data_IF_512983961350
#
_entry.id   IF_512983961350
#
_cell.length_a   1.000
_cell.length_b   1.000
_cell.length_c   1.000
_cell.angle_alpha   90.00
_cell.angle_beta   90.00
_cell.angle_gamma   90.00
#
_symmetry.space_group_name_H-M   'P 1'
#
loop_
_entity.id
_entity.type
_entity.pdbx_description
1 polymer ?
#
# COMPACT_ATOMS: atom_id res chain seq x y z
N UNK A 1 -7.31 -9.82 -15.37
CA UNK A 1 -7.44 -9.75 -14.34
C UNK A 1 -6.54 -11.37 -14.03
N UNK A 2 -5.27 -11.68 -13.55
CA UNK A 2 -4.17 -12.53 -13.69
C UNK A 2 -4.30 -13.36 -12.14
N UNK A 3 -4.16 -14.93 -12.70
CA UNK A 3 -3.92 -15.79 -11.12
C UNK A 3 -4.00 -15.26 -10.47
N UNK A 4 -2.36 -14.31 -10.38
CA UNK A 4 -1.72 -14.03 -9.17
C UNK A 4 -2.56 -12.57 -8.32
N UNK A 5 -3.45 -11.97 -9.27
CA UNK A 5 -4.29 -10.77 -8.63
C UNK A 5 -5.83 -11.22 -7.78
N UNK A 6 -5.81 -12.26 -8.66
CA UNK A 6 -7.10 -13.61 -7.80
C UNK A 6 -6.77 -14.18 -6.36
N UNK A 7 -5.31 -14.42 -6.47
CA UNK A 7 -4.78 -15.10 -5.15
C UNK A 7 -4.75 -14.11 -4.23
N UNK A 8 -4.00 -13.24 -4.55
CA UNK A 8 -3.81 -12.12 -3.65
C UNK A 8 -4.77 -11.39 -3.31
N UNK A 9 -5.63 -11.42 -3.89
CA UNK A 9 -7.22 -10.68 -3.03
C UNK A 9 -7.11 -11.82 -1.66
N UNK A 10 -7.16 -12.72 -1.86
CA UNK A 10 -8.05 -13.83 -0.74
C UNK A 10 -6.73 -13.74 0.38
N UNK A 11 -6.03 -12.84 0.50
CA UNK A 11 -4.87 -12.80 1.70
C UNK A 11 -4.70 -11.16 2.43
N UNK A 12 -4.77 -11.43 3.58
CA UNK A 12 -4.52 -10.36 4.30
C UNK A 12 -2.95 -9.02 3.82
N UNK A 13 -2.94 -7.96 3.80
CA UNK A 13 -1.44 -7.38 3.35
C UNK A 13 -1.06 -6.42 4.83
N UNK A 14 0.28 -6.44 4.94
CA UNK A 14 0.72 -5.63 5.38
C UNK A 14 1.85 -4.76 4.90
N UNK A 15 1.73 -3.25 5.39
CA UNK A 15 2.01 -2.26 5.17
C UNK A 15 3.46 -1.92 5.63
N UNK A 16 4.51 -2.26 4.92
CA UNK A 16 5.58 -1.76 5.80
C UNK A 16 6.05 -0.02 5.80
N UNK A 17 6.51 1.25 6.33
CA UNK A 17 6.47 2.25 6.00
C UNK A 17 7.69 2.60 7.05
N UNK A 18 8.78 3.51 6.77
CA UNK A 18 9.84 3.92 7.90
C UNK A 18 9.71 5.10 8.12
N UNK A 19 10.07 5.35 9.44
CA UNK A 19 9.76 6.21 10.30
C UNK A 19 10.72 7.34 10.00
N UNK A 20 10.67 8.50 10.69
CA UNK A 20 11.84 9.24 10.24
C UNK A 20 13.24 9.04 10.54
N UNK A 21 13.20 7.83 11.92
CA UNK A 21 14.45 7.28 12.32
C UNK A 21 14.98 6.54 11.51
N UNK A 22 14.26 5.95 10.32
CA UNK A 22 14.83 4.47 9.78
C UNK A 22 14.25 3.20 9.99
N UNK A 23 13.28 3.45 11.24
CA UNK A 23 12.78 1.95 11.97
C UNK A 23 11.52 1.50 10.80
N UNK A 24 10.98 0.15 10.46
CA UNK A 24 10.36 -0.39 9.48
C UNK A 24 9.20 -0.80 10.65
N UNK A 25 7.88 0.71 9.88
CA UNK A 25 6.21 -0.08 10.81
C UNK A 25 5.64 -0.67 9.94
N UNK A 26 5.30 -1.76 10.54
CA UNK A 26 4.13 -2.30 9.68
C UNK A 26 2.89 -2.39 10.06
N UNK A 27 1.91 -2.65 9.29
CA UNK A 27 0.19 -2.29 9.56
C UNK A 27 -0.19 -2.87 8.64
N UNK A 28 -1.38 -3.67 8.82
CA UNK A 28 -2.17 -4.83 8.20
C UNK A 28 -3.24 -3.67 7.79
N UNK A 29 -3.28 -3.91 6.24
CA UNK A 29 -4.07 -3.14 5.24
C UNK A 29 -4.92 -3.70 4.74
N UNK A 30 -6.04 -3.43 3.80
CA UNK A 30 -7.24 -3.73 2.68
C UNK A 30 -6.21 -3.33 1.60
N UNK A 31 -5.53 -4.20 0.71
CA UNK A 31 -5.00 -3.95 -0.45
C UNK A 31 -5.70 -4.32 -1.87
N UNK A 32 -5.93 -3.97 -3.10
CA UNK A 32 -6.39 -4.45 -3.64
C UNK A 32 -5.37 -4.69 -4.94
N UNK A 33 -4.95 -5.60 -5.41
CA UNK A 33 -3.84 -5.47 -7.02
C UNK A 33 -5.25 -5.22 -7.96
N UNK A 34 -4.33 -4.42 -8.66
CA UNK A 34 -5.24 -3.46 -9.81
C UNK A 34 -3.86 -3.50 -10.96
N UNK A 35 -4.00 -3.63 -12.14
CA UNK A 35 -2.86 -2.98 -13.09
C UNK A 35 -1.54 -3.44 -12.81
N UNK A 36 -0.86 -4.51 -12.46
CA UNK A 36 0.24 -4.90 -11.78
C UNK A 36 0.82 -3.61 -10.59
N UNK A 37 -0.05 -2.63 -9.56
CA UNK A 37 -0.26 -2.38 -8.72
C UNK A 37 -0.39 -2.81 -7.87
N UNK A 38 0.28 -2.84 -6.19
CA UNK A 38 -1.21 -2.80 -5.00
C UNK A 38 -1.75 -1.47 -4.84
N UNK A 39 -3.28 -1.45 -4.52
CA UNK A 39 -3.51 -0.09 -4.38
C UNK A 39 -4.66 -0.82 -3.16
N UNK A 40 -5.02 0.55 -2.22
CA UNK A 40 -5.19 0.70 -0.61
C UNK A 40 -5.54 2.11 -0.51
N UNK A 41 -6.52 2.15 0.29
CA UNK A 41 -7.37 2.83 0.57
C UNK A 41 -6.44 3.38 2.43
N UNK A 42 -6.49 4.90 2.35
CA UNK A 42 -6.29 5.23 3.83
C UNK A 42 -6.46 6.86 3.94
N UNK A 43 -6.73 7.50 4.96
CA UNK A 43 -7.07 8.53 5.77
C UNK A 43 -5.11 9.62 4.83
N UNK A 44 -5.44 10.52 4.56
CA UNK A 44 -4.84 11.48 4.46
C UNK A 44 -3.59 11.77 5.50
N UNK A 45 -4.11 12.07 6.47
CA UNK A 45 -3.64 12.28 7.43
C UNK A 45 -2.28 11.58 8.53
N UNK A 46 -3.23 10.01 8.05
CA UNK A 46 -2.55 8.84 8.81
C UNK A 46 -0.91 8.94 8.84
N UNK A 47 -0.33 8.14 9.95
CA UNK A 47 1.00 8.04 9.91
C UNK A 47 1.61 7.13 8.83
N UNK A 48 0.68 6.57 7.92
CA UNK A 48 1.33 5.58 7.45
C UNK A 48 1.84 6.36 5.84
N UNK A 49 0.82 7.50 5.45
CA UNK A 49 0.57 8.40 4.12
C UNK A 49 1.75 9.44 4.68
N UNK A 50 1.79 9.73 5.42
CA UNK A 50 3.18 10.68 6.17
C UNK A 50 3.98 10.05 5.73
N UNK A 51 4.80 8.96 6.62
CA UNK A 51 5.66 8.04 6.30
C UNK A 51 6.04 8.05 4.84
N UNK A 52 5.09 7.54 4.20
CA UNK A 52 5.43 7.30 2.38
C UNK A 52 5.47 8.64 1.84
N UNK A 53 4.68 9.27 2.10
CA UNK A 53 5.11 10.79 1.46
C UNK A 53 6.58 11.96 1.56
N UNK A 54 7.14 10.96 2.88
CA UNK A 54 8.41 11.50 2.97
C UNK A 54 9.48 10.79 2.68
N UNK A 55 9.37 9.18 2.66
CA UNK A 55 10.00 8.28 1.77
C UNK A 55 9.44 7.25 1.28
N UNK A 56 9.52 7.21 -0.17
CA UNK A 56 8.69 6.37 -0.68
C UNK A 56 8.63 5.06 -1.01
N UNK A 57 10.41 4.87 -0.78
CA UNK A 57 10.21 2.96 -0.05
C UNK A 57 9.24 2.17 0.72
N UNK A 58 9.02 1.72 0.46
CA UNK A 58 8.04 0.31 1.14
C UNK A 58 8.06 -1.01 1.27
N UNK A 59 7.27 -1.69 1.92
CA UNK A 59 7.60 -2.97 1.86
C UNK A 59 5.97 -3.35 1.65
N UNK A 60 5.37 -4.09 1.27
CA UNK A 60 4.54 -4.92 1.35
C UNK A 60 4.93 -6.63 1.55
N UNK A 61 3.97 -7.19 2.59
CA UNK A 61 4.09 -8.61 3.32
C UNK A 61 2.65 -9.08 2.55
N UNK A 62 2.59 -10.32 2.21
CA UNK A 62 1.60 -11.15 1.73
C UNK A 62 1.53 -12.20 3.13
N UNK A 63 -0.01 -11.98 3.32
CA UNK A 63 -0.43 -13.30 4.37
C UNK A 63 -0.49 -12.93 5.75
N UNK A 64 0.37 -13.02 6.19
CA UNK A 64 1.58 -12.21 7.62
C UNK A 64 2.28 -11.47 7.54
N UNK A 65 2.60 -10.57 8.73
CA UNK A 65 3.66 -9.64 9.36
C UNK A 65 4.93 -9.88 8.63
N UNK A 66 5.38 -11.36 8.73
CA UNK A 66 6.45 -11.82 8.18
C UNK A 66 6.21 -12.68 7.14
N UNK A 67 5.17 -12.54 6.27
CA UNK A 67 5.07 -12.93 5.27
C UNK A 67 5.83 -13.49 4.11
N UNK A 68 6.10 -13.56 2.91
CA UNK A 68 6.54 -13.13 1.27
C UNK A 68 6.30 -12.07 1.29
N UNK A 69 7.62 -10.79 1.05
CA UNK A 69 7.87 -9.30 0.98
C UNK A 69 7.98 -9.40 -0.40
N UNK A 70 7.69 -7.90 -0.87
CA UNK A 70 7.56 -6.83 -2.34
C UNK A 70 8.48 -5.70 -1.76
N UNK A 71 9.13 -5.01 -2.12
CA UNK A 71 9.67 -4.00 -1.78
C UNK A 71 9.08 -3.30 -2.97
N UNK A 72 9.25 -1.62 -2.99
CA UNK A 72 8.51 -0.92 -3.78
C UNK A 72 8.53 -0.11 -3.62
N UNK A 73 7.72 0.93 -4.44
CA UNK A 73 7.52 2.25 -3.90
C UNK A 73 6.25 2.91 -3.74
N UNK A 74 5.89 4.01 -2.90
CA UNK A 74 4.59 4.34 -2.78
C UNK A 74 4.47 5.63 -3.60
N UNK A 75 3.10 5.81 -4.02
CA UNK A 75 2.68 6.99 -4.57
C UNK A 75 1.36 7.55 -3.76
N UNK A 76 1.26 9.02 -3.20
CA UNK A 76 -0.34 8.82 -2.51
C UNK A 76 -1.32 9.55 -4.14
N UNK A 77 -2.00 9.02 -4.14
CA UNK A 77 -2.96 9.07 -5.27
C UNK A 77 -4.02 9.73 -4.65
N UNK A 78 -4.15 11.27 -5.02
CA UNK A 78 -5.46 12.32 -4.64
C UNK A 78 -6.43 12.24 -5.49
N UNK A 79 -7.25 11.36 -6.02
CA UNK A 79 -8.22 11.24 -6.52
C UNK A 79 -9.53 12.23 -6.02
N UNK A 80 -10.00 13.18 -6.77
CA UNK A 80 -11.05 13.85 -5.71
C UNK A 80 -12.58 13.35 -6.49
N UNK A 81 -13.15 12.30 -5.79
CA UNK A 81 -14.25 12.09 -5.79
C UNK A 81 -14.93 12.37 -4.62
N UNK A 82 -15.93 14.04 -4.59
CA UNK A 82 -16.88 14.05 -4.05
C UNK A 82 -18.00 13.22 -3.95
N UNK A 83 -18.07 12.72 -2.76
CA UNK A 83 -19.25 11.61 -2.39
C UNK A 83 -19.38 11.80 -0.67
N UNK A 84 -20.13 12.76 -0.47
CA UNK A 84 -20.46 12.44 1.21
C UNK A 84 -19.72 12.87 2.20
N UNK A 85 -18.27 13.91 2.54
CA UNK A 85 -17.70 13.99 3.43
C UNK A 85 -16.51 13.55 3.84
N UNK A 86 -15.87 12.46 3.09
CA UNK A 86 -14.57 11.91 3.01
C UNK A 86 -13.41 12.16 1.75
N UNK A 87 -12.45 12.65 2.06
CA UNK A 87 -11.41 12.39 1.23
C UNK A 87 -10.45 11.48 1.45
N UNK A 88 -11.14 10.09 0.15
CA UNK A 88 -10.73 8.96 0.40
C UNK A 88 -9.69 8.95 -0.62
N UNK A 89 -8.32 8.77 -0.14
CA UNK A 89 -6.58 8.66 -0.71
C UNK A 89 -6.66 7.01 -1.45
N UNK A 90 -6.35 6.91 -2.04
CA UNK A 90 -5.90 5.61 -3.08
C UNK A 90 -4.31 6.23 -3.16
N UNK A 91 -3.82 5.66 -1.69
CA UNK A 91 -2.33 5.33 -1.72
C UNK A 91 -1.97 4.15 -3.22
N UNK A 92 -1.21 4.01 -4.14
CA UNK A 92 -0.67 3.29 -4.83
C UNK A 92 0.70 2.83 -4.89
N UNK A 93 0.67 1.69 -4.49
CA UNK A 93 2.19 0.94 -4.17
C UNK A 93 2.70 0.40 -6.30
N UNK A 94 3.38 1.41 -6.51
CA UNK A 94 4.11 1.41 -8.02
C UNK A 94 4.97 -0.34 -7.16
N UNK A 95 4.78 -1.39 -7.37
CA UNK A 95 5.81 -2.46 -7.52
C UNK A 95 6.93 -2.18 -8.61
N UNK A 96 7.83 -2.75 -8.03
CA UNK A 96 8.48 -3.24 -9.33
C UNK A 96 7.75 -4.10 -10.32
N UNK A 97 7.97 -3.78 -11.53
CA UNK A 97 7.66 -4.84 -12.40
C UNK A 97 8.34 -5.88 -12.13
N UNK A 98 7.90 -6.88 -11.60
CA UNK A 98 8.55 -8.30 -11.62
C UNK A 98 7.79 -9.27 -12.22
N UNK A 99 8.09 -9.60 -13.19
CA UNK A 99 7.85 -10.38 -14.12
C UNK A 99 6.67 -11.76 -13.76
#
# INVERSE_FOLDING_TARGET
MNELETALRKHRMWFGSYTRAGELKKVQVWCFPHDGNIEFLTARDSLKAKRASRNPHVICYIGSEDGPAVTGTAELITAARRSGGAIEFTGKFILPRCY
#
